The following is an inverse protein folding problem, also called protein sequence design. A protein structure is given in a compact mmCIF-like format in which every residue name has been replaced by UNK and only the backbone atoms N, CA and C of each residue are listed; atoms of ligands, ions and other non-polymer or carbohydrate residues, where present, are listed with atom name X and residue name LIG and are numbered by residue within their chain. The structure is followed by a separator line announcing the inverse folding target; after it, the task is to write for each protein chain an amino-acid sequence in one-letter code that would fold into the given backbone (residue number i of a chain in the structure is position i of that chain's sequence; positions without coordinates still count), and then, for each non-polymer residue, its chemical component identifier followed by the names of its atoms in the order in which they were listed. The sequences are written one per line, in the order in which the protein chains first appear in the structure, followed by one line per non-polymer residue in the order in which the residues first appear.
data_IF_048527431381
#
_entry.id   IF_048527431381
#
_cell.length_a   1.000
_cell.length_b   1.000
_cell.length_c   1.000
_cell.angle_alpha   90.00
_cell.angle_beta   90.00
_cell.angle_gamma   90.00
#
_symmetry.space_group_name_H-M   'P 1'
#
loop_
_entity.id
_entity.type
_entity.pdbx_description
1 polymer ?
#
# COMPACT_ATOMS: atom_id res chain seq x y z
N UNK A 1 18.63 0.91 -0.76
CA UNK A 1 19.68 0.42 0.57
C UNK A 1 19.08 1.60 1.60
N UNK A 2 18.93 1.31 3.05
CA UNK A 2 18.73 2.15 4.02
C UNK A 2 19.61 2.82 3.73
N UNK A 3 20.07 4.11 4.17
CA UNK A 3 21.37 4.98 4.63
C UNK A 3 21.96 4.70 5.54
N UNK A 4 21.55 4.57 6.80
CA UNK A 4 22.16 3.80 7.99
C UNK A 4 22.15 2.19 8.45
N UNK A 5 22.32 1.52 7.21
CA UNK A 5 22.72 -0.08 7.43
C UNK A 5 21.57 -0.83 8.34
N UNK A 6 21.04 -0.28 9.08
CA UNK A 6 19.57 -0.36 9.48
C UNK A 6 18.84 -2.18 9.29
N UNK A 7 18.64 -1.67 8.10
CA UNK A 7 18.21 -3.07 7.49
C UNK A 7 18.49 -4.75 7.81
N UNK A 8 17.88 -5.32 8.55
CA UNK A 8 18.58 -6.68 8.43
C UNK A 8 17.69 -7.71 7.85
N UNK A 9 17.77 -8.03 6.54
CA UNK A 9 16.94 -9.36 5.73
C UNK A 9 16.43 -10.25 7.02
N UNK A 10 17.24 -10.31 7.52
CA UNK A 10 17.29 -11.96 8.19
C UNK A 10 15.89 -11.36 9.40
N UNK A 11 16.46 -10.12 10.39
CA UNK A 11 15.21 -9.93 11.14
C UNK A 11 13.89 -9.90 10.97
N UNK A 12 13.75 -9.23 9.69
CA UNK A 12 12.23 -8.73 9.07
C UNK A 12 11.73 -10.33 8.72
N UNK A 13 12.85 -10.99 7.74
CA UNK A 13 11.92 -12.15 7.78
C UNK A 13 11.36 -12.94 9.09
N UNK A 14 12.20 -13.07 10.42
CA UNK A 14 11.51 -13.62 11.50
C UNK A 14 10.68 -12.58 11.67
N UNK A 15 10.47 -11.39 11.64
CA UNK A 15 9.17 -10.64 11.91
C UNK A 15 7.92 -11.30 11.33
N UNK A 16 8.02 -10.84 9.78
CA UNK A 16 7.19 -11.34 8.74
C UNK A 16 6.47 -12.83 9.26
N UNK A 17 7.35 -13.90 9.57
CA UNK A 17 7.01 -15.33 9.16
C UNK A 17 6.40 -15.25 11.18
N UNK A 18 6.43 -14.80 11.77
CA UNK A 18 5.92 -14.33 13.52
C UNK A 18 4.60 -14.13 13.62
N UNK A 19 4.47 -12.86 12.46
CA UNK A 19 3.01 -12.49 12.04
C UNK A 19 1.91 -13.66 11.39
N UNK A 20 3.26 -14.37 10.46
CA UNK A 20 2.42 -15.54 9.14
C UNK A 20 2.61 -17.09 9.97
N UNK A 21 2.24 -17.08 10.89
CA UNK A 21 3.20 -18.63 11.26
C UNK A 21 2.43 -19.62 10.53
N UNK A 22 1.94 -19.79 9.83
CA UNK A 22 1.27 -20.90 8.28
C UNK A 22 2.70 -20.96 7.54
N UNK A 23 3.33 -19.58 7.09
CA UNK A 23 4.19 -19.58 6.00
C UNK A 23 5.43 -20.08 6.85
N UNK A 24 5.36 -20.39 8.24
CA UNK A 24 7.04 -20.47 8.65
C UNK A 24 6.88 -22.37 8.74
N UNK A 25 5.93 -23.10 8.10
CA UNK A 25 5.67 -24.48 7.92
C UNK A 25 6.60 -25.33 6.87
N UNK A 26 6.48 -24.15 5.77
CA UNK A 26 7.20 -24.43 4.36
C UNK A 26 8.60 -24.24 4.56
N UNK A 27 9.27 -25.57 3.67
CA UNK A 27 10.49 -25.71 3.29
C UNK A 27 11.47 -24.46 3.21
N UNK A 28 10.66 -23.78 2.14
CA UNK A 28 11.30 -22.51 1.81
C UNK A 28 11.46 -21.68 2.39
N UNK A 29 10.47 -21.19 3.57
CA UNK A 29 10.86 -20.08 4.28
C UNK A 29 11.68 -20.74 5.85
N UNK A 30 12.10 -22.28 5.92
CA UNK A 30 12.92 -23.03 7.00
C UNK A 30 14.12 -23.05 6.72
N UNK A 31 14.36 -22.95 5.10
CA UNK A 31 15.57 -22.82 4.75
C UNK A 31 15.75 -21.92 4.60
N UNK A 32 15.58 -20.47 4.45
CA UNK A 32 15.54 -18.98 4.53
C UNK A 32 15.90 -18.86 5.94
N UNK A 33 15.59 -19.49 7.13
CA UNK A 33 15.61 -19.45 9.04
C UNK A 33 16.55 -19.49 9.01
N UNK A 34 16.94 -20.76 8.71
CA UNK A 34 18.08 -21.45 8.91
C UNK A 34 19.32 -21.29 8.09
N UNK A 35 19.59 -20.05 7.16
CA UNK A 35 20.34 -19.87 6.47
C UNK A 35 21.19 -18.30 7.51
N UNK A 36 20.13 -17.46 7.91
CA UNK A 36 20.09 -16.46 9.10
C UNK A 36 20.63 -15.60 7.95
N UNK A 37 21.73 -14.56 9.01
CA UNK A 37 22.97 -13.43 8.35
C UNK A 37 22.87 -13.58 6.90
N UNK A 38 23.32 -15.19 6.45
CA UNK A 38 23.52 -15.56 5.03
C UNK A 38 22.70 -15.17 4.37
N UNK A 39 21.26 -14.83 4.10
CA UNK A 39 19.66 -14.59 3.62
C UNK A 39 20.07 -13.55 2.37
N UNK A 40 19.91 -13.46 1.58
CA UNK A 40 20.00 -12.24 0.61
C UNK A 40 19.01 -11.51 0.19
N UNK A 41 19.02 -10.60 -0.21
CA UNK A 41 17.56 -10.01 -0.40
C UNK A 41 17.21 -10.40 -1.57
N UNK A 42 17.81 -10.72 -2.38
CA UNK A 42 17.58 -11.51 -4.28
C UNK A 42 16.53 -12.81 -3.51
N UNK A 43 16.98 -13.57 -2.51
CA UNK A 43 16.45 -14.56 -1.98
C UNK A 43 14.95 -14.53 -1.33
N UNK A 44 15.14 -13.46 -0.70
CA UNK A 44 13.71 -13.35 0.02
C UNK A 44 12.63 -12.58 -1.25
N UNK A 45 13.39 -11.57 -2.01
CA UNK A 45 12.52 -11.37 -3.02
C UNK A 45 11.77 -12.05 -3.88
N UNK A 46 12.80 -13.20 -4.22
CA UNK A 46 11.88 -14.15 -5.17
C UNK A 46 10.81 -15.35 -4.55
N UNK A 47 11.62 -15.73 -2.68
CA UNK A 47 10.51 -15.96 -1.87
C UNK A 47 9.16 -15.68 -2.02
N UNK A 48 9.64 -14.45 -1.75
CA UNK A 48 7.79 -13.60 -1.27
C UNK A 48 7.09 -12.78 -2.37
N UNK A 49 7.87 -12.64 -3.68
CA UNK A 49 7.76 -12.06 -4.92
C UNK A 49 5.87 -12.20 -5.45
N UNK A 50 5.54 -13.98 -5.15
CA UNK A 50 4.56 -14.14 -5.24
C UNK A 50 3.04 -14.22 -4.35
N UNK A 51 3.69 -14.27 -3.43
CA UNK A 51 2.76 -14.43 -2.09
C UNK A 51 2.42 -12.78 -1.97
N UNK A 52 2.87 -12.17 -2.07
CA UNK A 52 3.16 -11.23 -1.98
C UNK A 52 1.41 -10.24 -3.01
N UNK A 53 0.97 -10.80 -3.90
CA UNK A 53 -1.08 -11.06 -4.09
C UNK A 53 -1.85 -11.59 -3.30
N UNK A 54 -1.47 -12.67 -2.28
CA UNK A 54 -2.88 -13.11 -1.35
C UNK A 54 -2.65 -11.65 -0.18
N UNK A 55 -4.32 -11.90 -0.25
CA UNK A 55 -5.03 -10.57 0.56
C UNK A 55 -4.04 -10.63 1.71
N UNK A 56 -4.12 -12.04 2.90
CA UNK A 56 -3.78 -12.25 4.10
C UNK A 56 -2.22 -11.78 4.09
N UNK A 57 -1.26 -11.57 3.22
CA UNK A 57 0.03 -11.43 3.35
C UNK A 57 0.51 -10.21 3.14
N UNK A 58 -0.11 -9.32 2.03
CA UNK A 58 0.09 -8.40 1.13
C UNK A 58 0.68 -7.23 2.40
N UNK A 59 -0.15 -6.77 3.51
CA UNK A 59 -0.13 -6.03 4.34
C UNK A 59 1.01 -5.94 4.96
N UNK A 60 1.09 -7.56 5.73
CA UNK A 60 2.49 -7.88 7.08
C UNK A 60 3.80 -7.77 5.73
N UNK A 61 3.89 -8.18 4.77
CA UNK A 61 4.84 -8.83 4.14
C UNK A 61 5.30 -7.41 3.55
N UNK A 62 4.54 -5.94 3.13
CA UNK A 62 5.30 -4.98 2.49
C UNK A 62 5.34 -4.33 3.91
N UNK A 63 5.20 -3.93 5.14
CA UNK A 63 4.96 -3.70 6.26
C UNK A 63 6.59 -3.68 7.02
N UNK A 64 6.56 -5.38 6.51
CA UNK A 64 8.04 -5.51 7.39
C UNK A 64 9.35 -5.24 5.96
N UNK A 65 9.16 -5.81 4.78
CA UNK A 65 9.86 -5.65 4.09
C UNK A 65 10.02 -3.91 3.35
N UNK A 66 9.54 -2.76 3.55
CA UNK A 66 9.19 -1.79 3.33
C UNK A 66 10.59 -1.08 2.08
N UNK A 67 12.00 -1.44 2.62
CA UNK A 67 13.23 -0.81 1.57
C UNK A 67 12.96 -1.81 0.48
N UNK A 68 12.72 -3.52 0.72
CA UNK A 68 12.36 -4.36 -0.62
C UNK A 68 10.98 -4.29 -1.36
N UNK A 69 9.64 -3.51 -1.36
CA UNK A 69 8.55 -3.55 -1.04
C UNK A 69 8.98 -3.23 -3.19
N UNK A 70 9.23 -2.24 -3.45
CA UNK A 70 9.71 -2.08 -4.79
C UNK A 70 9.89 -3.33 -5.97
N UNK A 71 11.16 -3.60 -5.46
CA UNK A 71 11.52 -4.79 -5.91
C UNK A 71 10.97 -6.04 -5.33
N UNK A 72 9.99 -6.66 -4.74
CA UNK A 72 9.27 -7.50 -4.47
C UNK A 72 7.66 -7.50 -5.45
N UNK A 73 7.51 -5.53 -5.59
CA UNK A 73 6.21 -5.85 -6.37
C UNK A 73 6.85 -5.37 -8.10
N UNK A 74 7.83 -5.30 -8.18
CA UNK A 74 8.46 -5.18 -9.53
C UNK A 74 8.56 -7.08 -10.10
N UNK A 75 9.06 -7.64 -9.21
CA UNK A 75 8.67 -9.35 -9.18
C UNK A 75 7.93 -9.60 -9.54
N UNK A 76 6.46 -9.75 -8.71
CA UNK A 76 5.13 -9.81 -8.87
C UNK A 76 4.53 -9.46 -9.97
N UNK A 77 4.81 -7.85 -10.62
CA UNK A 77 4.43 -7.54 -11.85
C UNK A 77 5.23 -8.34 -13.00
N UNK A 78 5.96 -8.50 -12.72
CA UNK A 78 7.50 -9.69 -13.99
C UNK A 78 6.57 -10.78 -14.24
N UNK A 79 5.61 -11.56 -13.26
CA UNK A 79 5.50 -13.24 -13.20
C UNK A 79 4.26 -12.95 -14.01
N UNK A 80 3.20 -11.83 -13.15
CA UNK A 80 2.18 -11.54 -13.78
C UNK A 80 1.66 -11.24 -15.49
N UNK A 81 2.84 -10.16 -15.90
CA UNK A 81 3.02 -10.07 -17.30
C UNK A 81 2.69 -11.46 -18.35
N UNK A 82 3.22 -12.79 -17.71
CA UNK A 82 3.67 -13.86 -18.23
C UNK A 82 2.23 -14.64 -18.41
N UNK A 83 1.26 -14.39 -17.54
CA UNK A 83 -0.21 -14.97 -17.70
C UNK A 83 -0.47 -14.31 -19.10
N UNK A 84 -1.32 -14.97 -19.88
CA UNK A 84 -1.74 -15.61 -21.06
C UNK A 84 -3.32 -14.34 -21.20
N UNK A 85 -3.83 -14.34 -20.13
CA UNK A 85 -5.48 -13.44 -20.21
C UNK A 85 -5.50 -13.29 -18.52
N UNK A 86 -5.72 -12.03 -18.31
CA UNK A 86 -5.73 -11.73 -17.01
C UNK A 86 -7.33 -10.49 -17.37
N UNK A 87 -8.14 -10.87 -18.34
CA UNK A 87 -9.61 -10.37 -18.52
C UNK A 87 -10.42 -11.09 -18.35
N UNK A 88 -10.39 -12.50 -18.39
CA UNK A 88 -11.71 -12.87 -17.94
C UNK A 88 -11.54 -14.34 -17.23
N UNK A 89 -12.13 -15.44 -17.16
CA UNK A 89 -11.77 -16.70 -16.49
C UNK A 89 -12.35 -17.64 -17.74
N UNK A 90 -11.84 -18.92 -17.61
CA UNK A 90 -12.19 -20.10 -18.80
C UNK A 90 -13.20 -20.70 -18.07
N UNK A 91 -14.50 -20.49 -18.34
CA UNK A 91 -15.91 -21.06 -17.92
C UNK A 91 -16.15 -22.69 -18.19
N UNK A 92 -14.91 -22.95 -18.89
CA UNK A 92 -15.16 -24.89 -19.12
C UNK A 92 -14.88 -25.73 -17.81
N UNK A 93 -15.52 -25.41 -16.77
CA UNK A 93 -15.17 -26.50 -15.59
C UNK A 93 -16.14 -26.49 -13.82
N UNK A 94 -16.73 -24.88 -14.45
CA UNK A 94 -17.41 -25.33 -12.65
C UNK A 94 -19.15 -25.39 -12.73
N UNK A 95 -19.39 -26.97 -12.41
CA UNK A 95 -20.67 -27.76 -12.53
C UNK A 95 -21.43 -27.07 -11.48
N UNK A 96 -22.88 -26.37 -12.31
CA UNK A 96 -23.78 -25.29 -11.21
C UNK A 96 -24.42 -26.16 -9.43
N UNK A 97 -23.28 -25.87 -8.71
CA UNK A 97 -23.68 -26.41 -7.67
C UNK A 97 -23.59 -24.59 -7.22
N UNK A 98 -25.06 -24.06 -6.21
CA UNK A 98 -25.56 -23.18 -5.57
C UNK A 98 -24.36 -22.90 -4.33
N UNK A 99 -23.98 -22.02 -4.34
CA UNK A 99 -22.84 -21.23 -3.42
C UNK A 99 -23.59 -20.24 -2.43
N UNK A 100 -24.26 -21.12 -1.28
CA UNK A 100 -24.85 -19.20 -0.73
C UNK A 100 -23.87 -18.44 -0.42
N UNK A 101 -24.73 -17.48 -0.93
CA UNK A 101 -23.75 -16.06 -0.69
C UNK A 101 -23.61 -15.41 0.80
N UNK A 102 -22.90 -15.97 1.10
CA UNK A 102 -21.69 -15.19 2.52
C UNK A 102 -20.50 -15.69 2.02
N UNK A 103 -19.38 -14.76 1.71
CA UNK A 103 -18.44 -14.72 2.10
C UNK A 103 -17.16 -15.46 0.72
N UNK A 104 -17.34 -14.43 -0.04
CA UNK A 104 -15.96 -14.53 -1.22
C UNK A 104 -14.75 -14.65 -0.83
N UNK A 105 -14.36 -14.85 0.39
CA UNK A 105 -13.01 -15.39 1.45
C UNK A 105 -12.85 -17.28 1.13
N UNK A 106 -14.00 -17.64 0.48
CA UNK A 106 -13.75 -19.08 0.60
C UNK A 106 -13.04 -19.75 -0.38
N UNK A 107 -12.66 -19.29 -1.90
CA UNK A 107 -12.30 -19.81 -3.03
C UNK A 107 -10.25 -19.68 -2.74
N UNK A 108 -10.20 -18.36 -2.27
CA UNK A 108 -8.40 -18.12 -1.69
C UNK A 108 -8.10 -18.65 -0.31
N UNK A 109 -9.26 -18.79 0.87
CA UNK A 109 -8.96 -19.54 1.97
C UNK A 109 -8.98 -20.87 1.78
N UNK A 110 -9.06 -22.03 0.89
CA UNK A 110 -9.33 -23.33 0.04
C UNK A 110 -8.51 -23.50 -0.60
N UNK A 111 -7.12 -22.86 -0.39
CA UNK A 111 -5.60 -22.83 -1.12
C UNK A 111 -4.93 -23.96 0.04
N UNK A 112 -4.28 -24.70 -0.39
CA UNK A 112 -3.12 -25.24 0.39
C UNK A 112 -1.82 -24.23 0.43
N UNK A 113 -1.25 -24.75 1.92
CA UNK A 113 -0.01 -23.50 2.41
C UNK A 113 0.71 -23.74 0.81
N UNK A 114 1.19 -24.63 0.43
CA UNK A 114 2.09 -24.87 -0.74
C UNK A 114 1.41 -24.27 -2.07
N UNK A 115 -0.01 -24.26 -2.59
CA UNK A 115 -0.57 -23.77 -3.82
C UNK A 115 -0.14 -22.00 -3.22
N UNK A 116 -0.16 -21.78 -2.01
CA UNK A 116 -0.10 -20.29 -1.61
C UNK A 116 1.02 -19.44 -2.52
N UNK A 117 2.18 -20.47 -2.06
CA UNK A 117 3.40 -19.95 -2.85
C UNK A 117 3.14 -19.26 -4.03
N UNK A 118 2.81 -20.18 -4.73
CA UNK A 118 2.99 -20.45 -6.60
C UNK A 118 1.03 -19.83 -6.73
N UNK A 119 0.51 -18.98 -6.38
CA UNK A 119 -0.56 -18.65 -6.43
C UNK A 119 -0.59 -17.97 -7.76
N UNK A 120 0.29 -17.42 -8.10
CA UNK A 120 0.36 -16.81 -9.66
C UNK A 120 -0.32 -17.62 -10.42
N UNK A 121 0.74 -19.26 -10.68
CA UNK A 121 1.00 -20.03 -11.65
C UNK A 121 -0.36 -21.11 -11.28
N UNK A 122 -1.03 -21.03 -9.87
CA UNK A 122 -2.38 -21.76 -9.95
C UNK A 122 -3.27 -21.03 -10.59
N UNK A 123 -3.44 -19.89 -9.86
CA UNK A 123 -4.66 -19.16 -10.86
C UNK A 123 -4.14 -19.38 -12.18
N UNK A 124 -3.42 -18.80 -13.09
CA UNK A 124 -3.42 -19.16 -14.44
C UNK A 124 -3.10 -20.72 -15.33
N UNK A 125 -2.97 -21.35 -14.02
CA UNK A 125 -3.19 -22.72 -14.82
C UNK A 125 -4.85 -23.15 -14.68
N UNK A 126 -5.61 -22.57 -13.14
CA UNK A 126 -7.50 -23.06 -13.36
C UNK A 126 -7.71 -22.00 -14.59
N UNK A 127 -7.07 -21.00 -15.41
CA UNK A 127 -8.05 -20.35 -16.21
C UNK A 127 -8.96 -19.09 -15.26
N UNK A 128 -8.51 -18.74 -14.32
CA UNK A 128 -8.96 -18.16 -13.46
C UNK A 128 -8.30 -16.44 -13.21
N UNK A 129 -8.17 -16.25 -14.34
CA UNK A 129 -7.46 -15.13 -14.67
C UNK A 129 -7.94 -13.43 -14.28
N UNK A 130 -9.32 -13.41 -14.24
CA UNK A 130 -10.17 -12.02 -13.87
C UNK A 130 -9.84 -12.25 -12.37
N UNK A 131 -10.14 -13.15 -12.14
CA UNK A 131 -10.01 -13.43 -10.30
C UNK A 131 -8.85 -13.03 -10.08
N UNK A 132 -7.07 -13.41 -10.56
CA UNK A 132 -6.43 -13.36 -10.44
C UNK A 132 -5.68 -11.80 -10.07
N UNK A 133 -6.42 -11.31 -11.35
CA UNK A 133 -6.38 -9.61 -11.66
C UNK A 133 -6.49 -9.13 -10.68
N UNK A 134 -8.21 -9.47 -9.76
CA UNK A 134 -8.73 -8.77 -8.79
C UNK A 134 -7.87 -8.58 -7.77
N UNK A 135 -7.44 -9.76 -7.45
CA UNK A 135 -6.46 -10.28 -6.13
C UNK A 135 -5.07 -9.33 -6.35
N UNK A 136 -4.75 -9.06 -7.78
CA UNK A 136 -3.31 -8.51 -8.14
C UNK A 136 -3.63 -6.96 -7.72
N UNK A 137 -4.72 -6.28 -8.12
CA UNK A 137 -5.69 -4.91 -7.56
C UNK A 137 -5.29 -4.82 -6.44
N UNK A 138 -6.17 -5.39 -5.74
CA UNK A 138 -6.01 -5.34 -4.29
C UNK A 138 -4.92 -5.32 -3.11
N UNK A 139 -3.60 -6.34 -3.70
CA UNK A 139 -2.37 -6.72 -2.83
C UNK A 139 -1.76 -4.90 -3.64
N UNK A 140 -2.03 -4.78 -4.59
CA UNK A 140 -1.00 -3.44 -5.54
C UNK A 140 -1.68 -2.27 -5.01
N UNK A 141 -2.78 -1.83 -4.35
CA UNK A 141 -3.35 -1.23 -3.76
C UNK A 141 -3.42 -0.97 -2.49
N UNK A 142 -3.56 -1.88 -1.83
CA UNK A 142 -2.49 -1.95 -0.08
C UNK A 142 -1.03 -1.52 0.19
N UNK A 143 -0.51 -1.95 -1.18
CA UNK A 143 1.23 -1.97 -1.36
C UNK A 143 1.10 -0.40 -1.57
N UNK A 144 0.83 0.37 -2.49
CA UNK A 144 0.85 1.54 -2.84
C UNK A 144 0.50 2.53 -1.94
N UNK A 145 -0.63 2.25 -0.76
CA UNK A 145 -0.91 2.77 0.66
C UNK A 145 0.13 3.02 1.31
N UNK A 146 0.59 1.44 1.05
CA UNK A 146 1.35 1.53 2.78
C UNK A 146 2.71 2.24 2.35
N UNK A 147 3.47 2.13 0.86
CA UNK A 147 4.70 2.78 0.27
C UNK A 147 4.25 3.40 -1.40
N UNK A 148 4.12 4.79 -1.02
CA UNK A 148 3.71 5.51 -2.27
C UNK A 148 4.97 5.81 -2.90
N UNK A 149 6.43 5.24 -2.71
CA UNK A 149 7.38 5.14 -4.18
C UNK A 149 6.68 4.13 -5.26
N UNK A 150 5.87 3.31 -4.82
CA UNK A 150 5.52 1.80 -5.73
C UNK A 150 4.35 2.31 -6.93
N UNK A 151 4.26 3.40 -7.06
CA UNK A 151 3.44 4.61 -7.83
C UNK A 151 3.96 3.81 -9.60
N UNK A 152 5.70 3.44 -9.66
CA UNK A 152 5.92 3.80 -11.15
C UNK A 152 5.65 2.07 -11.28
N UNK A 153 5.99 1.39 -10.23
CA UNK A 153 5.70 -0.66 -10.03
C UNK A 153 3.90 -0.93 -10.92
N UNK A 154 3.07 -0.17 -9.82
CA UNK A 154 1.89 -0.31 -9.63
C UNK A 154 1.09 0.12 -11.34
N UNK A 155 2.17 1.42 -12.02
CA UNK A 155 1.53 2.11 -13.39
C UNK A 155 2.41 1.28 -14.52
N UNK A 156 3.21 0.26 -14.53
CA UNK A 156 3.84 -0.48 -15.03
C UNK A 156 2.86 -1.95 -15.06
N UNK A 157 2.39 -2.51 -13.89
CA UNK A 157 1.26 -3.34 -14.35
C UNK A 157 -0.31 -2.88 -14.95
N UNK A 158 -0.28 -1.62 -15.05
CA UNK A 158 -1.37 -1.35 -15.69
C UNK A 158 -1.11 -1.01 -17.16
N UNK A 159 -0.32 -0.79 -17.68
CA UNK A 159 0.48 -1.05 -18.93
C UNK A 159 -0.07 -1.84 -19.71
N UNK A 160 -0.54 -2.99 -19.33
CA UNK A 160 -0.57 -4.31 -20.19
C UNK A 160 -2.07 -4.93 -19.39
N UNK A 161 -2.38 -5.08 -17.87
CA UNK A 161 -3.45 -5.29 -17.65
C UNK A 161 -4.77 -4.81 -17.54
N UNK A 162 -6.55 -5.24 -17.95
CA UNK A 162 -7.25 -4.33 -17.58
C UNK A 162 -7.43 -3.22 -16.06
N UNK A 163 -8.48 -2.60 -16.31
CA UNK A 163 -8.69 -1.60 -15.17
C UNK A 163 -9.70 -2.66 -14.31
N UNK A 164 -9.26 -2.26 -12.66
CA UNK A 164 -9.51 -3.05 -11.75
C UNK A 164 -10.97 -3.46 -11.89
N UNK A 165 -12.02 -2.42 -12.27
CA UNK A 165 -13.12 -2.72 -12.52
C UNK A 165 -13.89 -3.55 -13.76
N UNK A 166 -12.65 -4.34 -14.49
CA UNK A 166 -13.04 -5.12 -15.66
C UNK A 166 -13.78 -6.18 -15.53
N UNK A 167 -14.96 -6.59 -14.47
CA UNK A 167 -15.63 -7.37 -14.15
C UNK A 167 -17.17 -6.64 -14.15
N UNK A 168 -17.19 -5.15 -14.14
CA UNK A 168 -18.12 -4.38 -14.56
C UNK A 168 -18.55 -4.04 -16.13
N UNK A 169 -17.48 -3.94 -16.79
CA UNK A 169 -17.46 -3.43 -17.79
C UNK A 169 -17.69 -4.74 -18.73
N UNK A 170 -17.69 -6.14 -18.48
CA UNK A 170 -18.63 -7.32 -19.00
C UNK A 170 -19.44 -7.77 -18.75
N UNK A 171 -20.69 -6.67 -17.54
CA UNK A 171 -21.62 -6.56 -17.34
C UNK A 171 -22.81 -5.98 -18.14
N UNK A 172 -24.00 -6.34 -18.66
CA UNK A 172 -24.98 -5.60 -19.21
C UNK A 172 -25.52 -4.74 -18.13
N UNK A 173 -25.94 -5.43 -17.16
CA UNK A 173 -26.22 -4.44 -16.28
C UNK A 173 -25.79 -4.48 -14.51
N UNK A 174 -25.98 -3.49 -14.06
CA UNK A 174 -25.05 -3.24 -12.55
C UNK A 174 -26.10 -4.52 -11.24
N UNK A 175 -26.90 -4.36 -11.44
CA UNK A 175 -28.29 -4.86 -10.96
C UNK A 175 -28.19 -6.37 -11.38
N UNK A 176 -28.07 -6.58 -12.56
CA UNK A 176 -27.54 -8.20 -12.48
C UNK A 176 -25.70 -8.76 -11.85
N UNK A 177 -25.87 -7.85 -12.08
CA UNK A 177 -24.59 -7.89 -11.49
C UNK A 177 -24.26 -7.97 -9.89
N UNK A 178 -24.51 -7.34 -9.19
CA UNK A 178 -25.09 -6.96 -7.35
C UNK A 178 -25.67 -8.91 -7.43
N UNK A 179 -26.95 -9.11 -8.27
CA UNK A 179 -27.16 -10.15 -7.97
C UNK A 179 -26.16 -11.34 -7.74
N UNK A 180 -26.00 -12.07 -8.88
CA UNK A 180 -25.14 -12.64 -8.83
C UNK A 180 -23.72 -12.86 -8.59
N UNK A 181 -22.99 -11.77 -8.37
CA UNK A 181 -21.47 -11.82 -7.36
C UNK A 181 -21.26 -10.70 -7.06
N UNK A 182 -22.43 -10.29 -5.44
CA UNK A 182 -21.55 -8.96 -5.49
C UNK A 182 -20.75 -8.70 -4.33
N UNK A 183 -19.89 -10.30 -4.13
CA UNK A 183 -18.33 -10.29 -3.40
C UNK A 183 -17.48 -9.56 -4.53
N UNK A 184 -17.32 -10.24 -5.58
CA UNK A 184 -16.05 -9.99 -6.64
C UNK A 184 -16.40 -7.96 -7.40
N UNK A 185 -18.07 -7.86 -7.02
CA UNK A 185 -17.72 -6.66 -7.75
C UNK A 185 -17.42 -5.23 -6.98
N UNK A 186 -17.82 -5.27 -5.46
CA UNK A 186 -17.63 -4.69 -4.46
C UNK A 186 -16.53 -4.55 -4.06
N UNK A 187 -15.57 -5.39 -4.38
CA UNK A 187 -14.33 -5.47 -4.39
C UNK A 187 -13.50 -4.81 -5.62
N UNK A 188 -13.78 -4.74 -6.92
CA UNK A 188 -13.56 -4.56 -7.81
C UNK A 188 -13.53 -2.50 -7.63
N UNK A 189 -15.08 -2.11 -7.30
CA UNK A 189 -15.27 -0.94 -7.19
C UNK A 189 -14.64 0.08 -5.94
N UNK A 190 -14.49 -0.85 -4.75
CA UNK A 190 -13.99 -0.18 -4.11
C UNK A 190 -12.15 -0.04 -4.02
N UNK A 191 -11.83 -1.38 -4.74
CA UNK A 191 -10.39 -0.68 -5.41
C UNK A 191 -10.01 0.36 -6.20
N UNK A 192 -11.20 0.11 -7.39
CA UNK A 192 -11.05 1.34 -7.81
C UNK A 192 -11.04 2.64 -7.39
N UNK A 193 -12.18 2.81 -6.35
CA UNK A 193 -12.25 4.26 -5.89
C UNK A 193 -11.31 4.49 -5.32
N UNK A 194 -10.12 3.10 -4.33
CA UNK A 194 -8.94 3.92 -3.49
C UNK A 194 -8.09 4.45 -3.97
N UNK A 195 -7.37 3.61 -5.11
CA UNK A 195 -6.44 3.77 -6.05
C UNK A 195 -6.84 5.25 -6.95
N UNK A 196 -8.14 6.21 -7.39
CA UNK A 196 -8.25 7.04 -7.76
C UNK A 196 -8.09 8.05 -6.55
N UNK A 197 -8.48 7.98 -5.16
CA UNK A 197 -8.37 8.27 -3.98
C UNK A 197 -6.84 9.04 -3.73
N UNK A 198 -5.89 7.63 -4.06
CA UNK A 198 -4.87 7.79 -3.84
C UNK A 198 -3.95 9.11 -5.21
N UNK A 199 -4.20 8.78 -6.30
CA UNK A 199 -3.75 9.65 -7.24
C UNK A 199 -5.04 9.65 -8.21
N UNK A 200 -5.77 10.86 -8.37
CA UNK A 200 -6.88 11.35 -9.07
C UNK A 200 -6.60 11.50 -10.32
N UNK A 201 -5.14 12.32 -10.45
CA UNK A 201 -4.80 13.36 -12.15
C UNK A 201 -4.81 11.84 -13.08
N UNK A 202 -4.19 11.12 -12.19
CA UNK A 202 -3.39 9.49 -12.51
C UNK A 202 -4.61 8.72 -13.03
N UNK A 203 -5.17 8.88 -12.57
CA UNK A 203 -6.29 7.27 -12.90
C UNK A 203 -7.40 7.65 -13.34
N UNK A 204 -7.70 9.30 -13.21
CA UNK A 204 -9.09 9.20 -13.73
C UNK A 204 -8.26 9.41 -15.41
N UNK A 205 -7.29 9.41 -16.22
CA UNK A 205 -7.15 10.06 -17.54
C UNK A 205 -6.23 8.51 -17.99
N UNK A 206 -6.09 7.77 -16.95
CA UNK A 206 -5.55 5.99 -17.22
C UNK A 206 -6.75 5.08 -17.72
N UNK A 207 -7.80 4.79 -17.37
CA UNK A 207 -8.85 4.21 -17.67
C UNK A 207 -9.94 4.64 -18.41
N UNK A 208 -10.79 4.12 -18.85
CA UNK A 208 -12.55 4.35 -19.28
C UNK A 208 -12.96 4.17 -18.89
N UNK A 209 -13.51 5.09 -17.70
CA UNK A 209 -14.97 5.06 -16.88
C UNK A 209 -16.25 4.96 -17.46
N UNK A 210 -16.29 5.33 -18.66
CA UNK A 210 -17.84 5.00 -19.37
C UNK A 210 -18.88 4.05 -18.73
N UNK A 211 -17.81 2.59 -18.41
CA UNK A 211 -18.81 1.66 -17.80
C UNK A 211 -19.69 2.16 -16.55
N UNK A 212 -19.28 3.59 -15.63
CA UNK A 212 -19.78 3.65 -14.78
C UNK A 212 -20.75 5.00 -15.08
N UNK A 213 -20.61 5.33 -16.23
CA UNK A 213 -21.15 6.92 -16.39
C UNK A 213 -22.61 6.26 -17.31
N UNK A 214 -22.63 5.23 -18.22
CA UNK A 214 -23.55 4.47 -18.68
C UNK A 214 -24.65 4.14 -17.57
N UNK A 215 -23.88 3.74 -16.44
CA UNK A 215 -25.07 3.32 -15.38
C UNK A 215 -25.45 4.39 -14.02
N UNK A 216 -24.83 5.65 -14.28
CA UNK A 216 -25.58 6.44 -13.58
C UNK A 216 -27.09 6.61 -12.85
N UNK A 217 -27.88 6.40 -14.06
CA UNK A 217 -29.35 6.41 -14.19
C UNK A 217 -29.94 4.92 -13.20
N UNK A 218 -29.46 4.30 -13.60
CA UNK A 218 -29.66 3.12 -12.47
C UNK A 218 -29.20 3.29 -11.28
N UNK A 219 -28.21 3.42 -10.70
CA UNK A 219 -27.27 4.04 -9.52
C UNK A 219 -28.74 5.19 -8.34
N UNK A 220 -29.42 5.89 -9.29
CA UNK A 220 -29.91 6.84 -9.05
C UNK A 220 -31.18 6.11 -8.39
N UNK A 221 -31.88 5.47 -9.20
CA UNK A 221 -33.23 4.89 -9.15
C UNK A 221 -32.86 3.63 -8.02
N UNK A 222 -32.33 2.80 -8.14
CA UNK A 222 -32.41 2.41 -7.27
C UNK A 222 -31.82 2.73 -5.52
N UNK A 223 -30.93 3.92 -5.68
CA UNK A 223 -30.78 4.63 -4.36
C UNK A 223 -31.77 5.12 -4.05
N UNK A 224 -32.89 5.60 -4.65
CA UNK A 224 -33.99 5.96 -3.90
C UNK A 224 -34.64 5.40 -3.81
N UNK A 225 -34.38 3.78 -4.14
CA UNK A 225 -35.58 2.83 -3.40
C UNK A 225 -36.74 2.57 -3.67
N UNK A 226 -36.77 2.52 -4.94
CA UNK A 226 -38.02 1.95 -5.84
C UNK A 226 -38.11 0.76 -6.05
N UNK A 227 -37.13 -0.22 -5.87
CA UNK A 227 -36.93 -1.89 -5.54
C UNK A 227 -37.05 -2.34 -4.47
N UNK A 228 -37.15 -3.49 -4.11
CA UNK A 228 -37.03 -4.68 -3.29
C UNK A 228 -36.01 -4.16 -2.19
N UNK A 229 -36.05 -4.42 -0.70
CA UNK A 229 -34.72 -3.76 0.38
C UNK A 229 -33.14 -4.30 -0.48
N UNK A 230 -32.75 -3.51 -0.49
CA UNK A 230 -31.06 -4.14 -1.19
C UNK A 230 -30.40 -4.67 -0.14
N UNK A 231 -29.75 -5.86 -0.68
CA UNK A 231 -28.45 -6.42 -0.10
C UNK A 231 -27.41 -4.95 0.37
N UNK A 232 -26.85 -5.75 1.64
CA UNK A 232 -26.17 -4.46 2.20
C UNK A 232 -24.93 -3.78 1.14
N UNK A 233 -23.93 -5.36 0.57
CA UNK A 233 -23.68 -4.85 -0.43
C UNK A 233 -23.58 -4.03 -1.78
N UNK A 234 -25.32 -4.43 -1.92
CA UNK A 234 -25.84 -3.45 -3.16
C UNK A 234 -25.57 -1.88 -2.76
N UNK A 235 -26.02 -0.95 -1.84
CA UNK A 235 -25.28 -0.11 -1.19
C UNK A 235 -24.14 0.22 -1.39
N UNK A 236 -23.50 -0.73 -1.19
CA UNK A 236 -21.94 -0.02 -0.49
C UNK A 236 -21.02 0.08 -2.05
N UNK A 237 -21.59 -0.58 -3.10
CA UNK A 237 -21.32 -0.62 -4.90
C UNK A 237 -21.68 0.80 -5.22
N UNK A 238 -23.17 1.27 -5.20
CA UNK A 238 -23.46 2.51 -5.44
C UNK A 238 -22.73 3.55 -4.71
N UNK A 239 -22.55 3.92 -3.57
CA UNK A 239 -21.98 4.46 -2.91
C UNK A 239 -20.67 5.05 -3.44
N UNK A 240 -20.18 3.90 -3.46
CA UNK A 240 -18.61 3.86 -4.56
C UNK A 240 -18.59 4.27 -5.58
N UNK A 241 -19.20 3.59 -6.58
CA UNK A 241 -19.63 4.15 -7.93
C UNK A 241 -20.25 5.68 -8.01
N UNK A 242 -21.11 6.20 -7.04
CA UNK A 242 -21.27 7.77 -7.19
C UNK A 242 -20.38 8.59 -6.72
N UNK A 243 -19.01 8.19 -5.56
CA UNK A 243 -18.17 8.59 -5.01
C UNK A 243 -16.87 8.62 -6.37
N UNK A 244 -16.64 7.84 -7.10
CA UNK A 244 -15.71 7.84 -8.24
C UNK A 244 -16.74 8.55 -9.14
N UNK A 245 -17.51 8.64 -9.49
CA UNK A 245 -18.32 9.27 -10.45
C UNK A 245 -18.33 11.24 -10.09
N UNK A 246 -18.27 11.35 -8.94
CA UNK A 246 -18.25 12.24 -8.17
C UNK A 246 -16.76 12.87 -8.63
N UNK A 247 -15.96 12.73 -7.84
CA UNK A 247 -14.22 12.75 -8.06
C UNK A 247 -13.97 13.01 -9.86
N UNK A 248 -14.68 12.22 -10.88
CA UNK A 248 -14.30 12.45 -11.81
C UNK A 248 -14.92 13.95 -12.78
N UNK A 249 -16.17 13.63 -12.34
CA UNK A 249 -16.98 14.54 -12.82
C UNK A 249 -16.95 16.08 -12.54
N UNK A 250 -15.67 16.14 -11.06
CA UNK A 250 -15.92 17.17 -10.21
C UNK A 250 -16.60 18.08 -9.49
N UNK A 251 -18.13 16.88 -9.38
CA UNK A 251 -19.10 17.81 -8.96
C UNK A 251 -18.97 18.52 -7.81
N UNK A 252 -19.87 19.61 -7.50
CA UNK A 252 -19.97 20.57 -6.58
C UNK A 252 -20.69 19.63 -5.55
N UNK A 253 -21.27 19.92 -4.81
CA UNK A 253 -21.68 19.76 -3.51
C UNK A 253 -22.82 19.59 -3.11
N UNK A 254 -23.48 20.80 -3.85
CA UNK A 254 -24.81 20.68 -4.46
C UNK A 254 -25.49 19.56 -5.14
N UNK A 255 -24.80 18.93 -6.43
CA UNK A 255 -25.12 18.18 -7.32
C UNK A 255 -24.56 16.65 -6.45
N UNK A 256 -23.35 16.79 -5.55
CA UNK A 256 -23.68 15.10 -4.48
C UNK A 256 -24.91 15.56 -3.63
N UNK A 257 -25.43 16.72 -3.12
CA UNK A 257 -26.86 16.40 -2.70
C UNK A 257 -28.31 15.69 -3.25
N UNK A 258 -27.89 15.90 -4.60
CA UNK A 258 -28.78 15.49 -5.36
C UNK A 258 -28.96 13.97 -5.69
N UNK A 259 -27.87 13.34 -5.59
CA UNK A 259 -27.46 11.89 -5.00
C UNK A 259 -27.73 10.95 -3.77
N UNK A 260 -28.76 12.42 -2.99
CA UNK A 260 -28.79 11.68 -1.59
C UNK A 260 -27.46 11.23 -1.17
N UNK A 261 -26.48 11.83 -1.13
CA UNK A 261 -25.17 11.16 -0.43
C UNK A 261 -25.04 11.63 1.50
N UNK A 262 -25.79 12.36 1.23
CA UNK A 262 -25.69 12.31 2.63
C UNK A 262 -27.82 12.19 4.10
N UNK A 263 -27.65 10.86 2.93
CA UNK A 263 -28.39 10.13 4.44
C UNK A 263 -28.18 9.32 4.99
N UNK A 264 -28.72 8.69 5.39
CA UNK A 264 -28.56 7.67 6.97
C UNK A 264 -27.52 6.62 6.48
N UNK A 265 -28.18 5.82 5.21
CA UNK A 265 -27.58 5.04 4.43
C UNK A 265 -26.31 5.44 4.02
N UNK A 266 -25.86 6.55 3.36
CA UNK A 266 -24.98 7.38 2.78
C UNK A 266 -23.25 6.52 3.60
N UNK A 267 -23.70 7.52 5.03
CA UNK A 267 -23.45 7.30 6.31
C UNK A 267 -23.27 6.24 6.80
N UNK A 268 -23.70 5.20 6.79
CA UNK A 268 -23.51 3.72 7.04
C UNK A 268 -22.39 2.78 6.05
N UNK A 269 -22.52 3.29 4.76
CA UNK A 269 -21.37 2.87 3.61
C UNK A 269 -19.98 3.78 4.27
N UNK A 270 -20.37 4.93 3.82
CA UNK A 270 -19.06 5.55 4.56
C UNK A 270 -18.44 4.80 5.43
N UNK A 271 -19.11 4.29 6.68
CA UNK A 271 -18.22 3.85 7.99
C UNK A 271 -17.99 2.73 7.18
N UNK A 272 -18.73 1.69 6.64
CA UNK A 272 -17.82 0.51 5.68
C UNK A 272 -16.85 0.81 5.44
N UNK A 273 -16.96 1.89 4.53
CA UNK A 273 -15.28 2.28 3.82
C UNK A 273 -14.32 2.57 4.58
N UNK A 274 -14.37 3.28 5.55
CA UNK A 274 -13.35 3.61 6.53
C UNK A 274 -13.21 2.52 7.19
N UNK A 275 -13.74 1.65 7.63
CA UNK A 275 -13.66 0.30 8.37
C UNK A 275 -12.71 -1.12 7.55
N UNK A 276 -13.36 -1.13 5.63
CA UNK A 276 -12.50 -1.18 4.79
C UNK A 276 -10.87 -0.63 4.81
N UNK A 277 -10.28 0.88 4.95
CA UNK A 277 -9.41 1.25 4.73
C UNK A 277 -8.61 1.17 6.13
N UNK A 278 -9.08 0.59 7.47
CA UNK A 278 -8.59 0.69 8.45
C UNK A 278 -7.42 -0.27 8.70
N UNK A 279 -7.45 -1.53 7.56
CA UNK A 279 -6.34 -2.55 7.18
C UNK A 279 -5.03 -1.93 7.21
N UNK A 280 -4.59 -0.84 6.27
CA UNK A 280 -3.29 -0.38 6.08
C UNK A 280 -3.34 0.61 7.00
N UNK A 281 -4.28 1.35 7.42
CA UNK A 281 -3.90 2.33 8.42
C UNK A 281 -3.52 2.10 9.67
N UNK A 282 -3.71 0.67 10.38
CA UNK A 282 -3.44 -0.11 11.35
C UNK A 282 -1.95 -0.31 11.20
N UNK A 283 -1.41 -1.12 10.04
CA UNK A 283 -0.18 -1.28 9.15
C UNK A 283 0.61 -0.08 9.95
N UNK A 284 0.50 1.00 8.91
CA UNK A 284 1.20 2.47 9.24
C UNK A 284 1.05 2.86 10.77
N UNK A 285 0.18 2.78 11.22
CA UNK A 285 0.51 3.07 12.93
C UNK A 285 1.13 2.29 13.76
N UNK A 286 1.56 1.27 13.38
CA UNK A 286 2.45 0.15 14.30
C UNK A 286 4.21 0.41 13.83
N UNK A 287 4.05 1.32 12.99
CA UNK A 287 5.34 1.77 12.86
C UNK A 287 6.20 2.85 13.80
N UNK A 288 5.12 3.16 14.53
CA UNK A 288 5.04 4.48 15.47
C UNK A 288 5.73 3.80 16.78
N UNK A 289 5.03 2.51 16.85
CA UNK A 289 4.83 2.18 18.06
C UNK A 289 5.72 1.07 18.56
N UNK A 290 6.85 0.61 17.42
CA UNK A 290 7.37 -0.12 17.60
C UNK A 290 9.35 -0.01 17.32
N UNK A 291 9.31 1.25 17.68
CA UNK A 291 10.59 2.07 17.89
C UNK A 291 10.70 2.05 19.23
N UNK A 292 9.75 1.27 20.33
CA UNK A 292 9.74 1.78 21.87
C UNK A 292 10.21 0.56 22.70
N UNK A 293 10.15 -0.98 21.70
CA UNK A 293 10.41 -1.97 22.58
C UNK A 293 11.89 -2.51 23.04
N UNK A 294 12.80 -1.85 22.03
CA UNK A 294 13.98 -1.97 22.25
C UNK A 294 14.61 -1.70 23.45
N UNK A 295 14.14 -0.93 24.38
CA UNK A 295 14.60 -0.45 25.84
C UNK A 295 14.14 -1.69 27.10
N UNK A 296 13.56 -2.13 27.24
CA UNK A 296 12.73 -3.23 27.86
C UNK A 296 13.63 -4.29 28.33
N UNK A 297 14.77 -4.87 27.33
CA UNK A 297 15.22 -6.57 27.53
C UNK A 297 16.71 -6.51 28.39
N UNK A 298 17.64 -5.30 28.37
CA UNK A 298 18.77 -5.57 29.09
C UNK A 298 18.51 -4.81 30.29
N UNK A 299 18.34 -5.34 31.75
CA UNK A 299 18.40 -5.79 33.10
C UNK A 299 18.15 -6.77 33.79
N UNK A 300 19.40 -7.83 33.63
CA UNK A 300 19.87 -8.55 34.69
C UNK A 300 20.88 -9.09 34.12
N UNK A 301 22.31 -9.23 34.52
CA UNK A 301 23.18 -9.81 34.36
C UNK A 301 24.70 -9.06 34.68
N UNK A 302 25.39 -9.11 35.26
CA UNK A 302 26.65 -7.66 34.87
C UNK A 302 28.12 -8.48 34.47
N UNK A 303 29.04 -7.22 34.22
CA UNK A 303 30.61 -7.64 34.28
C UNK A 303 30.70 -6.82 32.78
N UNK A 304 31.02 -5.44 32.75
CA UNK A 304 31.95 -4.94 32.31
C UNK A 304 32.73 -5.40 30.60
N UNK A 305 32.12 -5.06 29.58
CA UNK A 305 32.51 -4.99 28.35
C UNK A 305 32.11 -4.30 27.36
N UNK A 306 32.79 -2.80 27.27
CA UNK A 306 32.23 -1.56 26.20
C UNK A 306 32.73 -2.45 24.76
N UNK A 307 31.85 -3.64 24.26
CA UNK A 307 31.66 -3.23 22.83
C UNK A 307 30.97 -2.47 22.21
N UNK A 308 30.97 -1.15 22.16
CA UNK A 308 29.80 0.09 21.39
C UNK A 308 29.53 -0.17 19.68
N UNK A 309 29.06 -1.37 19.88
CA UNK A 309 27.74 -1.44 18.81
C UNK A 309 26.75 -0.37 19.27
N UNK A 310 26.52 0.33 18.99
CA UNK A 310 25.81 1.79 19.04
C UNK A 310 24.63 1.41 17.39
N UNK A 311 23.87 0.11 18.01
CA UNK A 311 22.74 0.39 17.06
C UNK A 311 21.53 1.44 17.49
N UNK A 312 22.14 2.50 16.50
CA UNK A 312 21.14 3.74 16.16
C UNK A 312 20.38 3.55 15.27
N UNK A 313 18.88 3.16 15.19
CA UNK A 313 17.74 3.51 15.06
C UNK A 313 17.65 3.44 13.87
N UNK A 314 16.89 2.69 12.85
CA UNK A 314 16.13 2.42 11.72
C UNK A 314 15.16 3.55 12.26
N UNK A 315 15.50 4.41 11.29
CA UNK A 315 14.47 5.62 11.45
C UNK A 315 13.35 5.25 9.85
N UNK A 316 12.09 4.84 10.46
CA UNK A 316 10.76 4.71 9.41
C UNK A 316 11.25 4.94 8.02
N UNK A 317 11.87 6.22 8.43
CA UNK A 317 12.26 6.85 7.09
C UNK A 317 13.08 6.99 5.72
N UNK A 318 13.93 6.12 6.15
CA UNK A 318 15.10 6.23 5.12
C UNK A 318 14.64 4.94 3.74
N UNK A 319 13.25 4.60 3.90
CA UNK A 319 12.68 4.04 2.80
C UNK A 319 12.07 5.21 2.18
N UNK A 320 11.80 6.23 2.38
CA UNK A 320 11.05 6.92 0.84
C UNK A 320 12.14 8.13 0.21
N UNK A 321 13.09 7.39 0.96
CA UNK A 321 14.28 8.51 -0.74
C UNK A 321 14.70 7.75 -1.58
N UNK A 322 13.85 8.29 -2.50
CA UNK A 322 14.61 7.49 -4.02
C UNK A 322 15.82 6.94 -3.99
N UNK A 323 16.08 6.02 -3.62
CA UNK A 323 18.04 5.69 -4.53
C UNK A 323 18.27 6.09 -5.72
N UNK A 324 18.91 7.66 -5.41
CA UNK A 324 19.44 7.88 -7.46
C UNK A 324 20.48 6.76 -7.14
N UNK A 325 20.39 5.61 -8.06
CA UNK A 325 21.83 5.03 -8.38
C UNK A 325 22.07 5.79 -9.82
N UNK A 326 23.46 6.72 -9.12
CA UNK A 326 24.34 6.55 -10.25
C UNK A 326 26.02 6.66 -10.03
N UNK A 327 27.02 5.80 -10.07
CA UNK A 327 28.00 6.11 -9.87
C UNK A 327 28.78 5.08 -8.74
N UNK A 328 29.13 3.58 -9.14
CA UNK A 328 30.65 2.91 -8.73
C UNK A 328 30.73 3.51 -7.66
N UNK A 329 31.37 3.38 -6.69
CA UNK A 329 32.82 2.57 -5.77
C UNK A 329 32.84 2.11 -4.73
N UNK A 330 33.89 0.92 -4.49
CA UNK A 330 34.17 0.09 -3.84
C UNK A 330 34.05 0.81 -2.20
N UNK A 331 33.61 -0.64 -1.45
CA UNK A 331 34.14 -0.95 0.25
C UNK A 331 35.47 -0.17 0.88
N UNK A 332 35.16 0.86 1.96
CA UNK A 332 36.51 1.10 2.44
C UNK A 332 36.00 2.43 4.06
N UNK A 333 36.49 1.66 4.94
CA UNK A 333 36.32 2.89 5.92
C UNK A 333 36.71 4.15 5.09
N UNK A 334 35.55 4.88 5.32
CA UNK A 334 36.31 6.67 5.04
C UNK A 334 35.69 7.52 5.14
N UNK A 335 35.79 8.06 6.15
CA UNK A 335 35.05 9.78 7.01
C UNK A 335 35.15 10.43 5.84
N UNK A 336 33.79 10.43 5.05
CA UNK A 336 33.28 11.45 3.88
C UNK A 336 33.45 13.08 4.07
N UNK A 337 34.44 13.89 3.99
CA UNK A 337 34.57 15.39 4.08
C UNK A 337 33.49 15.73 2.66
N UNK A 338 32.56 16.60 2.63
CA UNK A 338 32.31 17.12 1.57
C UNK A 338 32.14 18.59 1.32
N UNK A 339 32.88 18.83 0.35
CA UNK A 339 33.41 20.06 -0.51
C UNK A 339 31.97 20.89 -0.38
N UNK A 340 31.47 21.71 0.24
CA UNK A 340 30.55 22.78 0.59
C UNK A 340 30.19 23.28 1.60
N UNK A 341 31.35 23.84 2.49
CA UNK A 341 31.04 25.10 3.59
C UNK A 341 30.45 24.86 4.82
N UNK A 342 29.60 24.07 5.46
CA UNK A 342 29.23 23.59 6.69
C UNK A 342 28.95 22.17 6.94
N UNK A 343 29.37 21.51 7.77
CA UNK A 343 28.62 20.40 7.71
C UNK A 343 27.23 20.73 8.39
N UNK A 344 26.31 20.13 8.39
CA UNK A 344 25.34 19.95 9.09
C UNK A 344 25.39 18.28 9.98
N UNK A 345 25.87 18.78 11.38
CA UNK A 345 25.77 18.01 12.65
C UNK A 345 24.58 17.63 13.34
N UNK A 346 23.85 16.84 12.66
CA UNK A 346 22.68 16.41 13.15
C UNK A 346 23.09 15.76 14.73
N UNK A 347 22.28 16.88 15.59
CA UNK A 347 22.76 16.41 17.18
C UNK A 347 21.31 15.86 17.31
N UNK A 348 21.23 15.19 19.01
CA UNK A 348 20.09 14.54 19.09
C UNK A 348 19.13 14.71 19.52
N UNK A 349 19.02 16.00 19.66
CA UNK A 349 17.72 16.73 19.81
C UNK A 349 17.28 17.60 18.04
N UNK A 350 18.02 17.27 17.24
CA UNK A 350 17.47 18.28 16.11
C UNK A 350 17.19 16.84 15.00
N UNK A 351 17.54 15.52 15.90
CA UNK A 351 17.03 14.42 14.78
C UNK A 351 15.62 14.20 14.92
N UNK A 352 15.05 13.66 16.27
CA UNK A 352 13.94 14.10 16.58
C UNK A 352 12.98 15.17 15.69
N UNK A 353 13.28 16.24 15.80
CA UNK A 353 12.61 17.46 14.70
C UNK A 353 12.56 17.36 13.10
N UNK A 354 13.84 16.56 12.58
CA UNK A 354 14.03 16.09 11.37
C UNK A 354 12.94 14.67 11.04
N UNK A 355 12.56 13.57 11.94
CA UNK A 355 12.18 12.84 11.82
C UNK A 355 10.54 12.97 12.01
N UNK A 356 9.85 14.38 13.02
CA UNK A 356 8.47 15.13 12.44
C UNK A 356 8.09 15.54 11.45
N UNK A 357 9.04 16.40 10.90
CA UNK A 357 8.88 17.54 9.76
C UNK A 357 8.99 16.47 8.57
N UNK A 358 10.24 15.21 8.42
CA UNK A 358 10.11 13.98 7.40
C UNK A 358 8.44 13.33 7.55
N UNK A 359 8.55 13.03 8.50
CA UNK A 359 6.62 12.22 8.94
C UNK A 359 5.73 13.02 8.04
N UNK A 360 5.32 14.26 8.43
CA UNK A 360 4.67 15.34 7.74
C UNK A 360 4.87 15.54 6.27
N UNK A 361 6.39 15.60 6.22
CA UNK A 361 6.53 15.68 4.28
C UNK A 361 5.66 14.03 3.89
N UNK A 362 5.88 12.90 4.54
CA UNK A 362 5.63 12.20 3.43
C UNK A 362 3.98 11.89 3.65
N UNK A 363 3.65 12.37 4.34
CA UNK A 363 2.08 12.27 4.48
C UNK A 363 1.31 13.55 3.71
N UNK A 364 2.21 14.24 3.20
CA UNK A 364 2.01 15.29 2.42
C UNK A 364 0.85 16.24 3.70
N UNK A 365 1.13 16.25 4.60
CA UNK A 365 0.79 17.76 5.51
C UNK A 365 1.86 18.90 5.67
N UNK A 366 1.03 19.76 5.71
CA UNK A 366 1.40 20.77 6.32
C UNK A 366 1.98 21.32 7.36
N UNK A 367 3.38 21.66 7.26
CA UNK A 367 3.75 21.76 8.99
C UNK A 367 4.17 23.11 9.59
N UNK A 368 3.87 23.62 10.62
CA UNK A 368 4.36 24.73 10.89
C UNK A 368 5.87 24.58 11.60
N UNK A 369 6.67 24.96 11.06
CA UNK A 369 8.11 24.81 11.63
C UNK A 369 8.26 26.25 12.27
N UNK A 370 8.18 26.77 13.27
CA UNK A 370 8.47 27.52 14.59
C UNK A 370 9.48 27.18 15.80
N UNK A 371 9.78 28.42 16.33
CA UNK A 371 11.29 28.16 17.13
C UNK A 371 12.37 29.90 17.28
N UNK A 372 12.87 30.43 18.12
CA UNK A 372 14.37 31.28 17.78
C UNK A 372 14.88 31.06 17.05
N UNK A 373 15.11 32.56 16.73
CA UNK A 373 16.10 32.90 15.28
C UNK A 373 17.83 31.78 15.44
N UNK A 374 17.95 31.30 14.38
CA UNK A 374 19.08 30.26 14.33
C UNK A 374 18.79 29.24 15.03
N UNK A 375 17.83 28.80 15.11
CA UNK A 375 17.43 27.36 15.40
C UNK A 375 17.93 26.50 14.62
N UNK A 376 18.32 26.85 13.06
CA UNK A 376 18.92 25.45 12.23
C UNK A 376 17.61 24.93 11.35
N UNK A 377 16.39 25.70 11.49
CA UNK A 377 15.09 25.63 10.92
C UNK A 377 15.18 25.58 9.18
N UNK A 378 15.87 26.78 8.58
CA UNK A 378 16.72 26.75 7.77
C UNK A 378 17.45 25.87 6.67
N UNK A 379 17.88 25.48 7.68
CA UNK A 379 18.98 24.25 7.25
C UNK A 379 18.51 22.76 7.21
N UNK A 380 17.47 22.77 8.34
CA UNK A 380 16.75 21.73 8.32
C UNK A 380 15.70 21.07 6.71
N UNK A 381 15.21 22.19 6.57
CA UNK A 381 14.59 22.52 5.34
C UNK A 381 15.30 22.40 4.21
N UNK A 382 16.68 23.30 3.48
CA UNK A 382 17.62 22.86 2.99
C UNK A 382 17.95 21.26 2.45
N UNK A 383 17.93 20.51 3.61
CA UNK A 383 18.81 19.32 3.93
C UNK A 383 17.43 18.45 2.81
N UNK A 384 16.20 18.56 3.58
CA UNK A 384 14.96 17.69 2.82
C UNK A 384 14.69 18.03 1.69
N UNK A 385 15.05 19.67 1.07
CA UNK A 385 15.12 20.00 -0.32
C UNK A 385 16.03 19.35 -1.54
N UNK A 386 17.22 19.20 -0.91
CA UNK A 386 18.52 18.26 -1.49
C UNK A 386 18.02 17.12 -1.12
N UNK A 387 17.60 16.45 -0.36
CA UNK A 387 17.25 14.90 -0.29
C UNK A 387 16.38 14.48 -1.47
N UNK A 388 15.25 15.53 -1.60
CA UNK A 388 14.09 15.03 -2.29
C UNK A 388 13.96 15.81 -3.68
N UNK A 389 14.78 16.82 -4.21
CA UNK A 389 14.93 16.97 -5.80
C UNK A 389 13.84 18.29 -5.95
N UNK A 390 13.77 18.93 -5.18
CA UNK A 390 12.57 20.01 -5.26
C UNK A 390 11.61 20.24 -5.54
N UNK A 391 10.85 18.73 -6.10
CA UNK A 391 9.56 18.57 -5.99
C UNK A 391 7.94 18.53 -5.45
N UNK A 392 8.55 18.94 -3.67
CA UNK A 392 7.90 19.16 -3.04
C UNK A 392 7.59 20.59 -2.43
N UNK A 393 6.43 21.59 -3.36
CA UNK A 393 6.63 23.14 -2.69
C UNK A 393 5.86 22.90 -1.19
N UNK A 394 6.64 23.09 -0.35
CA UNK A 394 6.59 23.13 0.80
C UNK A 394 5.93 25.05 1.54
N UNK A 395 4.94 25.30 1.27
CA UNK A 395 4.59 26.66 1.81
C UNK A 395 4.57 26.51 3.30
N UNK A 396 5.97 27.65 3.19
CA UNK A 396 6.22 27.96 5.02
C UNK A 396 5.72 29.54 4.53
N UNK A 397 5.12 29.86 5.53
CA UNK A 397 4.62 31.21 6.50
C UNK A 397 5.80 31.48 7.33
N UNK A 398 6.30 32.27 7.17
CA UNK A 398 7.11 32.99 7.96
C UNK A 398 6.47 33.99 9.39
N UNK A 399 5.75 33.06 10.40
CA UNK A 399 5.52 33.99 11.27
C UNK A 399 6.52 34.64 12.14
N UNK A 400 7.00 36.27 12.18
CA UNK A 400 7.74 37.17 13.37
C UNK A 400 6.42 37.41 14.01
N UNK A 401 6.87 36.34 15.12
CA UNK A 401 6.41 36.90 16.51
C UNK A 401 7.39 37.78 16.92
N UNK A 402 7.03 39.48 16.96
CA UNK A 402 7.83 40.15 17.49
C UNK A 402 7.11 40.28 19.36
N UNK A 403 7.58 39.62 19.96
CA UNK A 403 7.43 40.02 21.06
C UNK A 403 8.02 41.19 21.49
N UNK A 404 7.23 42.44 21.83
CA UNK A 404 7.30 43.38 22.28
C UNK A 404 7.37 43.33 23.89
#
# INVERSE_FOLDING_TARGET
MSFDGSFRVDYELQRFLTRCPELASLSQFDYLLNKGDKVTEEEVVNAVGEIVIHPKYTIPLIGCFRPLARRIVDRAVSVLSLVPNLRCNNDEGEDLMEVDQEDDRGEVEDLDIEETIHIIDVYAKRGKGLKLHELACLAFCRAYDLVRSLLRSVLGYFEFAPPPFERIRQRKSVIEAVVLDGGGLLNAIRVSYRLLLAEPEVFSTMWDWSCLLDNISQFHDFYLGKNEEPNRSAHDIIWCGIRILSMLLKLNDRATASFNLCSQEAYSCLLRWEEYCQDVALEKAAWYLESSRENNFDLNGGSMGFNQCRSLQSSPFDSLVPSLENGLLKSGDKKMTWECGKPFILTSAMQKGYEMVFLAFSQRWPVLLYGPAGAGKTALISKLAELHGGRGMLFLLPVKINHQ
#
